data_IF_620339691086
#
_entry.id   IF_620339691086
#
_cell.length_a   1.000
_cell.length_b   1.000
_cell.length_c   1.000
_cell.angle_alpha   90.00
_cell.angle_beta   90.00
_cell.angle_gamma   90.00
#
_symmetry.space_group_name_H-M   'P 1'
#
loop_
_entity.id
_entity.type
_entity.pdbx_description
1 polymer ?
#
# COMPACT_ATOMS: atom_id res chain seq x y z
N UNK A 1 -28.43 6.70 50.11
CA UNK A 1 -29.35 5.08 49.54
C UNK A 1 -28.96 5.45 48.67
N UNK A 2 -28.47 4.08 47.42
CA UNK A 2 -28.19 3.71 46.09
C UNK A 2 -29.10 3.36 45.31
N UNK A 3 -29.56 3.72 44.46
CA UNK A 3 -30.91 3.77 43.95
C UNK A 3 -30.77 2.24 43.42
N UNK A 4 -32.22 1.26 43.65
CA UNK A 4 -32.31 0.42 42.94
C UNK A 4 -32.42 0.54 41.84
N UNK A 5 -31.71 -0.23 40.86
CA UNK A 5 -32.30 -0.38 39.72
C UNK A 5 -33.74 -1.03 39.50
N UNK A 6 -34.48 -0.66 38.72
CA UNK A 6 -35.99 -1.28 38.38
C UNK A 6 -35.60 -2.74 38.17
N UNK A 7 -36.38 -4.03 38.36
CA UNK A 7 -36.68 -4.64 38.17
C UNK A 7 -36.40 -5.36 36.71
N UNK A 8 -37.39 -4.04 36.07
CA UNK A 8 -38.03 -4.18 34.71
C UNK A 8 -37.03 -3.68 33.89
N UNK A 9 -36.01 -3.00 34.32
CA UNK A 9 -34.87 -2.07 33.49
C UNK A 9 -33.74 -3.57 33.68
N UNK A 10 -33.77 -4.19 34.11
CA UNK A 10 -32.27 -5.48 34.40
C UNK A 10 -33.32 -6.41 33.17
N UNK A 11 -33.95 -6.69 33.49
CA UNK A 11 -34.43 -7.93 32.10
C UNK A 11 -34.48 -7.12 30.80
N UNK A 12 -34.69 -6.02 30.66
CA UNK A 12 -34.13 -5.23 29.67
C UNK A 12 -33.01 -5.11 29.05
N UNK A 13 -32.04 -4.93 30.01
CA UNK A 13 -30.67 -5.20 29.63
C UNK A 13 -30.01 -6.25 29.42
N UNK A 14 -30.72 -7.11 30.30
CA UNK A 14 -30.42 -8.79 29.71
C UNK A 14 -31.05 -9.44 28.12
N UNK A 15 -32.22 -8.63 27.52
CA UNK A 15 -32.10 -8.94 26.94
C UNK A 15 -31.76 -8.59 25.63
N UNK A 16 -31.31 -7.00 25.81
CA UNK A 16 -30.54 -6.60 25.13
C UNK A 16 -29.27 -6.88 24.78
N UNK A 17 -28.40 -7.80 25.71
CA UNK A 17 -27.58 -7.86 25.27
C UNK A 17 -27.50 -9.74 24.92
N UNK A 18 -28.43 -10.63 25.50
CA UNK A 18 -28.36 -11.95 24.11
C UNK A 18 -28.65 -11.25 23.09
N UNK A 19 -29.39 -10.44 22.38
CA UNK A 19 -29.71 -10.11 21.04
C UNK A 19 -28.29 -9.92 20.36
N UNK A 20 -27.42 -8.63 21.19
CA UNK A 20 -26.02 -8.36 20.48
C UNK A 20 -25.04 -9.62 20.46
N UNK A 21 -25.38 -10.75 21.54
CA UNK A 21 -24.32 -12.30 21.71
C UNK A 21 -25.15 -12.97 20.54
N UNK A 22 -26.28 -12.94 20.35
CA UNK A 22 -26.74 -13.17 19.10
C UNK A 22 -26.63 -12.94 17.57
N UNK A 23 -26.07 -11.09 17.86
CA UNK A 23 -25.31 -10.64 16.13
C UNK A 23 -24.24 -11.73 15.97
N UNK A 24 -23.11 -11.52 17.32
CA UNK A 24 -21.93 -11.81 17.14
C UNK A 24 -21.62 -13.57 16.71
N UNK A 25 -22.97 -14.28 17.48
CA UNK A 25 -23.01 -15.80 17.29
C UNK A 25 -23.34 -15.97 15.55
N UNK A 26 -24.43 -15.08 15.11
CA UNK A 26 -24.51 -15.19 13.78
C UNK A 26 -23.31 -14.79 12.58
N UNK A 27 -22.62 -14.16 13.30
CA UNK A 27 -21.11 -13.76 12.77
C UNK A 27 -20.14 -14.97 12.52
N UNK A 28 -19.74 -15.61 13.94
CA UNK A 28 -19.29 -16.82 13.95
C UNK A 28 -19.89 -18.09 13.03
N UNK A 29 -21.26 -17.97 13.13
CA UNK A 29 -21.97 -18.85 11.77
C UNK A 29 -21.87 -18.95 10.31
N UNK A 30 -21.39 -17.35 10.29
CA UNK A 30 -21.02 -17.19 8.55
C UNK A 30 -19.24 -17.26 8.28
N UNK A 31 -18.38 -16.97 9.24
CA UNK A 31 -17.56 -17.03 9.21
C UNK A 31 -16.38 -18.41 9.17
N UNK A 32 -17.56 -19.37 9.97
CA UNK A 32 -17.12 -21.11 9.61
C UNK A 32 -16.96 -21.41 8.27
N UNK A 33 -18.35 -20.92 7.59
CA UNK A 33 -18.50 -21.69 6.14
C UNK A 33 -17.42 -20.76 5.34
N UNK A 34 -17.17 -19.19 4.94
CA UNK A 34 -16.19 -18.30 4.63
C UNK A 34 -14.82 -19.36 5.09
N UNK A 35 -13.99 -19.25 6.14
CA UNK A 35 -12.73 -20.04 6.10
C UNK A 35 -12.93 -21.55 6.15
N UNK A 36 -13.68 -22.53 5.82
CA UNK A 36 -13.84 -23.57 4.95
C UNK A 36 -13.71 -22.94 3.56
N UNK A 37 -13.98 -22.71 3.23
CA UNK A 37 -14.00 -21.63 1.41
C UNK A 37 -12.84 -21.36 1.24
N UNK A 38 -11.99 -20.51 2.05
CA UNK A 38 -10.75 -19.82 2.39
C UNK A 38 -9.70 -21.17 2.22
N UNK A 39 -9.74 -22.29 3.23
CA UNK A 39 -8.93 -23.29 3.30
C UNK A 39 -8.71 -23.95 1.79
N UNK A 40 -9.71 -24.10 1.17
CA UNK A 40 -9.83 -24.90 0.12
C UNK A 40 -9.16 -23.81 -1.27
N UNK A 41 -9.60 -22.71 -1.67
CA UNK A 41 -9.27 -21.79 -2.13
C UNK A 41 -7.82 -21.39 -2.44
N UNK A 42 -6.69 -21.10 -1.04
CA UNK A 42 -5.79 -20.78 -0.65
C UNK A 42 -4.72 -22.12 -1.23
N UNK A 43 -3.98 -21.09 -2.16
CA UNK A 43 -2.94 -22.04 -2.70
C UNK A 43 -1.30 -22.02 -1.55
N UNK A 44 -1.49 -21.03 -0.35
CA UNK A 44 -0.72 -20.78 0.55
C UNK A 44 -0.68 -21.98 1.36
N UNK A 45 0.75 -23.08 1.37
CA UNK A 45 0.12 -23.90 2.53
C UNK A 45 0.14 -23.45 4.16
N UNK A 46 0.89 -21.94 4.43
CA UNK A 46 1.06 -21.38 5.74
C UNK A 46 -0.29 -20.83 6.01
N UNK A 47 -0.49 -20.46 5.15
CA UNK A 47 -2.30 -19.55 5.05
C UNK A 47 -3.17 -20.62 6.03
N UNK A 48 -3.40 -21.81 5.25
CA UNK A 48 -4.42 -22.94 5.02
C UNK A 48 -4.03 -23.28 6.22
N UNK A 49 -2.72 -23.82 6.75
CA UNK A 49 -2.34 -24.15 8.23
C UNK A 49 -2.85 -23.29 9.10
N UNK A 50 -3.10 -21.79 9.64
CA UNK A 50 -3.57 -21.18 10.28
C UNK A 50 -4.79 -21.27 10.71
N UNK A 51 -5.51 -21.14 8.86
CA UNK A 51 -6.92 -21.14 8.76
C UNK A 51 -7.47 -22.10 9.80
N UNK A 52 -7.32 -23.16 9.39
CA UNK A 52 -7.34 -24.78 9.97
C UNK A 52 -7.18 -24.42 11.30
N UNK A 53 -6.78 -24.15 12.16
CA UNK A 53 -6.50 -24.18 13.75
C UNK A 53 -7.59 -22.97 13.78
N UNK A 54 -7.67 -21.70 13.15
CA UNK A 54 -8.47 -21.05 13.77
C UNK A 54 -10.09 -21.27 12.97
N UNK A 55 -10.24 -22.30 12.37
CA UNK A 55 -11.30 -23.09 11.98
C UNK A 55 -12.14 -23.80 13.15
N UNK A 56 -10.87 -24.08 14.33
CA UNK A 56 -11.08 -24.94 15.34
C UNK A 56 -11.65 -23.86 16.49
N UNK A 57 -10.76 -22.77 16.31
CA UNK A 57 -10.98 -21.75 17.48
C UNK A 57 -12.35 -21.39 17.67
N UNK A 58 -12.88 -20.71 16.33
CA UNK A 58 -13.93 -20.45 16.12
C UNK A 58 -15.39 -21.34 16.31
N UNK A 59 -15.01 -22.59 15.76
CA UNK A 59 -16.21 -23.47 16.70
C UNK A 59 -16.34 -23.40 17.79
N UNK A 60 -15.15 -23.26 18.67
CA UNK A 60 -15.13 -23.33 20.15
C UNK A 60 -15.91 -22.01 20.86
N UNK A 61 -15.40 -21.29 20.07
CA UNK A 61 -16.17 -19.34 20.35
C UNK A 61 -17.74 -19.66 20.36
N UNK A 62 -18.11 -20.08 18.85
CA UNK A 62 -19.63 -20.39 18.54
C UNK A 62 -20.03 -21.06 20.11
N UNK A 63 -19.60 -22.21 20.65
CA UNK A 63 -19.95 -22.98 21.86
C UNK A 63 -20.07 -22.08 22.74
N UNK A 64 -18.98 -21.51 23.05
CA UNK A 64 -19.09 -20.39 24.44
C UNK A 64 -20.27 -19.60 24.42
N UNK A 65 -20.55 -19.20 23.03
CA UNK A 65 -21.54 -17.76 23.00
C UNK A 65 -23.35 -18.24 22.88
N UNK A 66 -22.96 -19.73 22.83
CA UNK A 66 -24.24 -20.50 22.69
C UNK A 66 -24.72 -21.42 24.43
N UNK A 67 -23.42 -21.05 25.18
CA UNK A 67 -23.35 -21.66 26.32
C UNK A 67 -24.08 -20.09 27.02
N UNK A 68 -22.94 -19.31 26.79
CA UNK A 68 -23.50 -17.69 27.23
C UNK A 68 -25.06 -17.66 27.62
N UNK A 69 -25.71 -17.18 25.67
CA UNK A 69 -26.86 -17.23 25.71
C UNK A 69 -28.04 -18.17 26.43
N UNK A 70 -27.86 -19.51 26.50
CA UNK A 70 -28.65 -20.10 27.15
C UNK A 70 -28.18 -20.05 28.53
N UNK A 71 -27.51 -19.77 29.29
CA UNK A 71 -26.78 -19.10 30.54
C UNK A 71 -27.91 -17.97 30.94
N UNK A 72 -27.98 -17.10 30.32
CA UNK A 72 -28.61 -16.08 30.02
C UNK A 72 -30.89 -15.90 29.86
N UNK A 73 -30.94 -17.10 29.66
CA UNK A 73 -32.22 -17.36 29.87
C UNK A 73 -32.55 -17.35 28.31
N UNK A 74 -31.83 -16.79 27.04
CA UNK A 74 -32.11 -16.38 25.99
C UNK A 74 -31.83 -17.99 24.79
N UNK A 75 -32.10 -18.20 23.50
CA UNK A 75 -32.07 -18.57 22.73
C UNK A 75 -30.95 -18.42 21.94
N UNK A 76 -30.08 -19.22 21.31
CA UNK A 76 -28.94 -19.13 20.38
C UNK A 76 -29.42 -19.27 18.94
N UNK A 77 -28.72 -18.23 18.45
CA UNK A 77 -29.40 -17.91 16.64
C UNK A 77 -28.48 -19.15 15.73
N UNK A 78 -29.45 -19.56 14.61
CA UNK A 78 -28.31 -20.59 13.63
C UNK A 78 -28.29 -19.60 12.32
N UNK A 79 -29.06 -18.40 12.44
CA UNK A 79 -28.88 -17.42 11.66
C UNK A 79 -27.29 -17.21 11.24
N UNK A 80 -27.14 -16.73 10.01
CA UNK A 80 -25.55 -16.02 8.81
C UNK A 80 -25.79 -14.84 8.77
N UNK A 81 -24.40 -14.27 9.58
CA UNK A 81 -24.61 -12.76 9.03
C UNK A 81 -23.95 -12.48 7.86
N UNK A 82 -24.03 -11.35 7.17
CA UNK A 82 -23.75 -10.98 5.91
C UNK A 82 -22.48 -10.34 6.23
N UNK A 83 -21.19 -11.59 5.98
CA UNK A 83 -19.90 -10.37 5.86
C UNK A 83 -18.93 -9.45 4.65
N UNK A 84 -20.38 -9.74 3.88
CA UNK A 84 -19.83 -8.45 2.66
C UNK A 84 -19.81 -6.97 2.61
N UNK A 85 -20.60 -6.64 3.93
CA UNK A 85 -21.10 -5.46 4.72
C UNK A 85 -19.90 -4.37 5.66
N UNK A 86 -18.91 -5.49 5.71
CA UNK A 86 -17.31 -5.03 6.62
C UNK A 86 -17.70 -3.20 6.25
N UNK A 87 -18.16 -2.77 8.02
CA UNK A 87 -18.22 -1.39 7.40
C UNK A 87 -16.74 -0.69 7.58
N UNK A 88 -16.01 -1.27 7.39
CA UNK A 88 -14.59 -0.41 7.15
C UNK A 88 -14.54 0.01 5.64
N UNK A 89 -14.15 1.94 5.90
CA UNK A 89 -14.01 2.55 4.64
C UNK A 89 -13.10 2.00 3.70
N UNK A 90 -13.10 0.73 3.08
CA UNK A 90 -12.64 0.23 1.42
C UNK A 90 -11.61 1.64 1.30
N UNK A 91 -10.30 1.58 1.32
CA UNK A 91 -9.33 2.46 0.81
C UNK A 91 -9.56 2.41 -0.60
N UNK A 92 -9.66 3.65 -1.28
CA UNK A 92 -9.88 3.76 -2.77
C UNK A 92 -9.27 3.00 -3.86
N UNK A 93 -7.69 1.80 -3.07
CA UNK A 93 -6.74 1.36 -3.76
C UNK A 93 -8.05 0.36 -5.06
N UNK A 94 -9.11 0.19 -4.86
CA UNK A 94 -9.63 -1.15 -5.32
C UNK A 94 -9.85 -1.04 -7.09
N UNK A 95 -10.15 0.87 -7.06
CA UNK A 95 -11.42 0.99 -8.10
C UNK A 95 -9.73 0.93 -9.28
N UNK A 96 -8.27 1.51 -8.97
CA UNK A 96 -8.10 1.91 -9.60
C UNK A 96 -6.87 0.67 -10.44
N UNK A 97 -6.79 -0.08 -9.10
CA UNK A 97 -6.26 -1.39 -9.04
C UNK A 97 -6.24 -2.87 -10.36
N UNK A 98 -7.89 -2.55 -10.04
CA UNK A 98 -8.90 -3.48 -11.12
C UNK A 98 -8.94 -3.02 -12.57
N UNK A 99 -8.48 -1.51 -12.88
CA UNK A 99 -8.70 -1.09 -14.41
C UNK A 99 -7.02 -1.13 -15.07
N UNK A 100 -6.19 -1.38 -14.21
CA UNK A 100 -5.10 -1.52 -14.83
C UNK A 100 -4.33 -2.72 -15.51
N UNK A 101 -5.18 -3.88 -14.52
CA UNK A 101 -4.89 -5.51 -14.78
C UNK A 101 -5.70 -5.76 -16.21
N UNK A 102 -6.55 -5.29 -16.70
CA UNK A 102 -7.89 -5.69 -17.79
C UNK A 102 -7.33 -4.80 -19.23
N UNK A 103 -6.27 -3.78 -18.68
CA UNK A 103 -5.85 -3.38 -20.69
C UNK A 103 -4.45 -4.04 -20.56
N UNK A 104 -3.80 -5.21 -20.38
CA UNK A 104 -2.54 -5.71 -20.47
C UNK A 104 -2.93 -7.12 -20.93
N UNK A 105 -3.72 -7.88 -20.80
CA UNK A 105 -3.56 -9.42 -20.95
C UNK A 105 -3.99 -9.88 -22.28
N UNK A 106 -2.99 -9.87 -23.42
CA UNK A 106 -2.52 -10.85 -24.15
C UNK A 106 -1.59 -11.95 -24.04
N UNK A 107 -2.33 -13.06 -23.95
CA UNK A 107 -2.08 -14.61 -23.84
C UNK A 107 -0.42 -14.98 -23.31
N UNK A 108 -0.94 -15.92 -22.42
CA UNK A 108 -0.24 -17.01 -21.66
C UNK A 108 0.46 -16.80 -19.77
N UNK A 109 0.54 -15.60 -18.90
CA UNK A 109 0.67 -15.81 -18.20
C UNK A 109 -0.88 -15.52 -17.23
N UNK A 110 -1.82 -15.36 -17.81
CA UNK A 110 -3.15 -15.17 -17.37
C UNK A 110 -3.53 -16.13 -15.94
N UNK A 111 -3.47 -17.17 -15.52
CA UNK A 111 -4.18 -18.19 -14.71
C UNK A 111 -3.30 -17.74 -13.40
N UNK A 112 -1.85 -17.83 -13.38
CA UNK A 112 -0.86 -17.80 -12.27
C UNK A 112 -1.42 -16.03 -11.37
N UNK A 113 -1.51 -15.26 -12.39
CA UNK A 113 -1.55 -14.04 -12.05
C UNK A 113 -2.77 -13.45 -11.26
N UNK A 114 -3.88 -14.08 -11.61
CA UNK A 114 -5.34 -13.62 -11.20
C UNK A 114 -5.33 -14.72 -10.16
N UNK A 115 -5.07 -16.01 -9.91
CA UNK A 115 -4.84 -16.67 -9.00
C UNK A 115 -4.06 -15.58 -7.04
N UNK A 116 -3.24 -15.01 -7.62
CA UNK A 116 -1.98 -14.75 -6.53
C UNK A 116 -3.05 -13.18 -6.42
N UNK A 117 -3.67 -12.04 -7.11
CA UNK A 117 -4.43 -11.05 -7.17
C UNK A 117 -5.47 -11.36 -6.34
N UNK A 118 -6.46 -12.10 -6.28
CA UNK A 118 -7.41 -12.86 -5.43
C UNK A 118 -6.90 -13.22 -4.47
N UNK A 119 -5.67 -14.21 -4.33
CA UNK A 119 -5.44 -14.61 -2.63
C UNK A 119 -4.94 -12.87 -1.94
N UNK A 120 -4.42 -12.22 -2.41
CA UNK A 120 -4.19 -10.89 -1.95
C UNK A 120 -5.32 -9.98 -1.22
N UNK A 121 -6.52 -10.22 -2.21
CA UNK A 121 -7.57 -9.28 -2.23
C UNK A 121 -8.44 -10.28 -0.94
N UNK A 122 -7.98 -11.65 -1.08
CA UNK A 122 -8.84 -12.70 -0.23
C UNK A 122 -8.03 -12.26 1.75
N UNK A 123 -6.48 -11.99 1.63
CA UNK A 123 -6.25 -11.97 2.72
C UNK A 123 -6.84 -10.33 3.31
N UNK A 124 -6.97 -9.53 2.35
CA UNK A 124 -7.21 -8.14 2.93
C UNK A 124 -8.69 -8.19 3.46
N UNK A 125 -9.55 -9.34 2.62
CA UNK A 125 -10.89 -9.04 3.16
C UNK A 125 -10.92 -10.27 4.78
N UNK A 126 -10.12 -10.83 4.71
CA UNK A 126 -10.01 -11.84 5.62
C UNK A 126 -9.86 -11.08 7.01
N UNK A 127 -8.44 -10.30 7.13
CA UNK A 127 -7.90 -8.89 8.22
C UNK A 127 -8.75 -8.48 8.22
N UNK A 128 -9.69 -7.74 7.79
CA UNK A 128 -10.59 -7.16 8.12
C UNK A 128 -12.04 -7.62 8.73
N UNK A 129 -12.60 -8.62 8.51
CA UNK A 129 -13.45 -9.62 9.43
C UNK A 129 -12.77 -9.47 10.39
N UNK A 130 -11.50 -10.60 10.52
CA UNK A 130 -11.09 -10.88 11.60
C UNK A 130 -11.45 -9.24 13.25
N UNK A 131 -10.45 -8.04 12.49
CA UNK A 131 -10.67 -6.73 13.43
C UNK A 131 -12.55 -6.47 13.37
N UNK A 132 -12.93 -6.99 12.93
CA UNK A 132 -14.69 -6.38 13.43
C UNK A 132 -14.65 -7.57 14.28
N UNK A 133 -14.45 -8.89 13.89
CA UNK A 133 -15.09 -9.96 15.32
C UNK A 133 -14.36 -9.11 16.44
N UNK A 134 -13.13 -9.05 16.60
CA UNK A 134 -12.48 -8.76 17.41
C UNK A 134 -13.11 -7.01 18.55
N UNK A 135 -13.54 -6.15 17.89
CA UNK A 135 -14.54 -5.10 18.10
C UNK A 135 -15.82 -5.36 18.93
N UNK A 136 -16.26 -6.70 18.06
CA UNK A 136 -17.95 -6.99 18.55
C UNK A 136 -17.54 -7.61 19.93
N UNK A 137 -16.68 -8.37 20.27
CA UNK A 137 -16.09 -8.88 21.37
C UNK A 137 -15.54 -8.22 22.81
N UNK A 138 -14.88 -6.84 22.40
CA UNK A 138 -14.68 -5.85 23.04
C UNK A 138 -16.29 -5.45 23.35
N UNK A 139 -16.78 -4.91 22.31
CA UNK A 139 -18.23 -4.30 22.61
C UNK A 139 -19.13 -5.26 23.79
N UNK A 140 -18.98 -6.73 23.51
CA UNK A 140 -19.72 -7.49 24.31
C UNK A 140 -19.17 -7.42 26.08
N UNK A 141 -17.52 -7.32 26.27
CA UNK A 141 -17.04 -7.17 27.17
C UNK A 141 -17.81 -6.07 27.95
N UNK A 142 -17.25 -4.84 27.21
CA UNK A 142 -17.89 -3.86 28.14
C UNK A 142 -19.03 -3.28 28.22
N UNK A 143 -20.26 -4.43 27.89
CA UNK A 143 -21.72 -4.19 27.97
C UNK A 143 -22.01 -5.30 29.23
N UNK A 144 -21.29 -6.28 29.08
CA UNK A 144 -21.48 -7.44 30.29
C UNK A 144 -20.81 -6.80 32.02
N UNK A 145 -19.90 -5.56 31.42
CA UNK A 145 -19.44 -4.50 32.29
C UNK A 145 -20.64 -3.73 33.06
N UNK A 146 -21.12 -3.08 32.39
CA UNK A 146 -22.49 -2.56 32.66
C UNK A 146 -23.45 -3.06 33.26
N UNK A 147 -23.98 -4.27 32.48
CA UNK A 147 -25.56 -4.88 32.88
C UNK A 147 -25.02 -5.14 34.27
N UNK A 148 -23.73 -5.84 34.68
CA UNK A 148 -23.75 -7.17 36.07
C UNK A 148 -24.54 -8.03 35.98
N UNK A 149 -24.67 -9.03 34.88
CA UNK A 149 -25.73 -9.81 35.24
C UNK A 149 -25.04 -11.00 35.67
N UNK A 150 -26.33 -11.71 36.41
CA UNK A 150 -25.31 -13.20 37.42
C UNK A 150 -24.59 -13.69 36.30
N UNK A 151 -23.50 -14.37 37.22
CA UNK A 151 -22.12 -15.46 36.49
C UNK A 151 -21.17 -13.83 35.75
N UNK A 152 -21.08 -13.13 35.44
CA UNK A 152 -20.88 -11.75 34.95
C UNK A 152 -19.13 -12.30 34.47
N UNK A 153 -18.72 -12.69 35.91
CA UNK A 153 -17.22 -13.06 35.70
C UNK A 153 -16.93 -14.10 34.88
N UNK A 154 -17.66 -15.29 34.70
CA UNK A 154 -17.47 -16.39 34.32
C UNK A 154 -17.81 -15.98 32.78
N UNK A 155 -18.27 -15.38 32.79
CA UNK A 155 -19.29 -15.11 31.00
C UNK A 155 -18.25 -14.00 30.75
N UNK A 156 -17.77 -13.16 31.33
CA UNK A 156 -16.53 -11.81 30.92
C UNK A 156 -15.21 -12.76 30.12
N UNK A 157 -14.71 -13.82 31.27
CA UNK A 157 -14.09 -14.59 30.80
C UNK A 157 -13.74 -15.06 29.26
N UNK A 158 -14.78 -16.26 29.56
CA UNK A 158 -15.18 -16.37 28.25
C UNK A 158 -14.79 -15.83 26.87
N UNK A 159 -15.30 -14.57 26.95
CA UNK A 159 -15.45 -14.00 26.27
C UNK A 159 -13.96 -12.81 26.05
N UNK A 160 -13.42 -12.91 26.71
CA UNK A 160 -12.26 -12.16 26.62
C UNK A 160 -11.23 -13.70 26.31
N UNK A 161 -11.61 -15.00 26.38
CA UNK A 161 -10.69 -15.66 25.50
C UNK A 161 -11.02 -15.96 24.19
N UNK A 162 -12.40 -15.34 23.53
CA UNK A 162 -12.76 -15.63 22.11
C UNK A 162 -11.63 -14.27 21.68
N UNK A 163 -11.77 -12.74 22.45
CA UNK A 163 -11.28 -12.14 22.01
C UNK A 163 -9.83 -12.45 21.53
N UNK A 164 -8.93 -12.76 22.71
CA UNK A 164 -7.52 -13.32 22.20
C UNK A 164 -7.27 -14.09 21.44
N UNK A 165 -8.09 -14.70 20.92
CA UNK A 165 -8.31 -15.64 19.61
C UNK A 165 -8.12 -15.25 18.52
N UNK A 166 -9.13 -14.14 18.07
CA UNK A 166 -9.38 -13.39 17.28
C UNK A 166 -8.41 -12.29 17.01
N UNK A 167 -7.60 -11.69 18.30
CA UNK A 167 -6.63 -10.54 18.15
C UNK A 167 -5.33 -11.71 17.91
N UNK A 168 -5.18 -13.18 18.04
CA UNK A 168 -4.37 -14.03 17.90
C UNK A 168 -3.89 -14.25 16.69
N UNK A 169 -5.22 -13.96 15.81
CA UNK A 169 -5.91 -14.40 14.25
C UNK A 169 -4.90 -12.86 13.20
N UNK A 170 -5.96 -12.02 14.07
CA UNK A 170 -5.58 -10.48 13.22
C UNK A 170 -4.01 -10.02 13.21
N UNK A 171 -3.16 -10.63 14.64
CA UNK A 171 -1.37 -10.37 14.74
C UNK A 171 -1.13 -11.07 13.78
N UNK A 172 -1.40 -12.59 13.40
CA UNK A 172 -0.82 -13.12 12.61
C UNK A 172 -0.93 -12.80 11.26
N UNK A 173 -1.82 -12.41 10.62
CA UNK A 173 -2.11 -11.60 9.06
C UNK A 173 -1.26 -10.28 9.43
N UNK A 174 -1.30 -10.01 10.30
CA UNK A 174 -0.08 -8.02 10.69
C UNK A 174 1.52 -9.12 10.60
N UNK A 175 1.60 -9.97 10.92
CA UNK A 175 3.27 -10.26 10.68
C UNK A 175 2.83 -11.31 9.14
N UNK A 176 2.21 -11.80 9.09
CA UNK A 176 2.75 -12.71 7.88
C UNK A 176 2.06 -12.60 6.89
N UNK A 177 1.14 -11.27 6.74
CA UNK A 177 0.77 -10.64 5.53
C UNK A 177 2.07 -9.92 4.35
N UNK A 178 2.97 -9.50 5.08
CA UNK A 178 4.35 -9.24 4.56
C UNK A 178 5.05 -10.10 3.96
N UNK A 179 5.39 -11.63 4.65
CA UNK A 179 6.02 -12.61 4.20
C UNK A 179 5.02 -13.04 2.66
N UNK A 180 3.94 -12.73 2.77
CA UNK A 180 2.92 -13.00 1.79
C UNK A 180 3.19 -12.64 0.49
N UNK A 181 3.28 -11.11 0.75
CA UNK A 181 3.69 -10.15 -0.34
C UNK A 181 5.06 -10.66 -0.44
N UNK A 182 5.88 -11.16 -0.26
CA UNK A 182 7.45 -11.45 -0.41
C UNK A 182 7.23 -12.40 -1.72
N UNK A 183 6.15 -12.83 -1.32
CA UNK A 183 5.88 -14.45 -1.77
C UNK A 183 5.47 -13.76 -3.58
N UNK A 184 4.43 -12.67 -3.77
CA UNK A 184 3.51 -12.31 -4.32
C UNK A 184 4.83 -10.72 -5.45
N UNK A 185 5.50 -10.26 -4.55
CA UNK A 185 6.22 -9.26 -4.84
C UNK A 185 7.05 -9.24 -5.49
N UNK A 186 8.03 -9.73 -5.68
CA UNK A 186 8.87 -10.17 -7.05
C UNK A 186 8.18 -10.24 -8.44
N UNK A 187 7.14 -10.92 -8.58
CA UNK A 187 5.97 -10.76 -9.55
C UNK A 187 5.70 -9.49 -10.27
N UNK A 188 4.63 -8.80 -8.97
CA UNK A 188 4.14 -7.60 -9.57
C UNK A 188 5.47 -6.38 -9.45
N UNK A 189 6.74 -6.18 -9.09
CA UNK A 189 7.57 -5.26 -9.22
C UNK A 189 8.07 -6.01 -10.55
N UNK A 190 8.12 -7.32 -11.18
CA UNK A 190 8.87 -7.81 -12.19
C UNK A 190 8.12 -6.91 -13.19
N UNK A 191 6.85 -7.03 -13.20
CA UNK A 191 5.77 -6.51 -13.89
C UNK A 191 6.15 -5.27 -14.32
N UNK A 192 6.09 -3.76 -13.60
CA UNK A 192 6.57 -2.77 -13.64
C UNK A 192 8.07 -2.80 -14.52
N UNK A 193 8.99 -3.07 -14.19
CA UNK A 193 10.21 -3.05 -14.04
C UNK A 193 10.56 -3.66 -15.77
N UNK A 194 9.67 -5.27 -16.06
CA UNK A 194 9.23 -5.68 -17.43
C UNK A 194 8.74 -4.88 -18.45
N UNK A 195 7.80 -4.14 -18.51
CA UNK A 195 7.35 -3.20 -19.23
C UNK A 195 8.59 -2.17 -19.59
N UNK A 196 9.42 -1.65 -18.43
CA UNK A 196 9.99 -0.66 -18.59
C UNK A 196 11.00 -1.20 -19.80
N UNK A 197 11.36 -2.69 -19.42
CA UNK A 197 12.97 -3.00 -20.24
C UNK A 197 11.94 -3.77 -21.76
N UNK A 198 10.97 -4.15 -21.91
CA UNK A 198 10.34 -4.09 -22.99
C UNK A 198 10.08 -2.98 -23.85
N UNK A 199 9.77 -1.83 -23.43
CA UNK A 199 10.14 -0.91 -24.34
C UNK A 199 11.75 -0.29 -24.47
N UNK A 200 12.80 -0.60 -23.84
CA UNK A 200 14.14 -0.13 -23.71
C UNK A 200 14.15 -1.40 -24.86
N UNK A 201 13.93 -2.30 -24.99
CA UNK A 201 14.53 -3.48 -25.69
C UNK A 201 13.93 -2.94 -27.42
N UNK A 202 13.15 -2.55 -27.52
CA UNK A 202 12.66 -1.62 -28.80
C UNK A 202 13.57 -0.59 -29.39
N UNK A 203 14.73 0.06 -28.35
CA UNK A 203 15.27 1.27 -28.56
C UNK A 203 16.81 0.94 -28.25
N UNK A 204 16.96 -0.39 -27.95
CA UNK A 204 18.71 -0.96 -27.87
C UNK A 204 19.11 0.21 -29.47
N UNK A 205 20.62 0.75 -28.78
CA UNK A 205 21.37 1.26 -30.14
C UNK A 205 20.66 2.68 -30.53
N UNK A 206 19.55 2.87 -30.01
CA UNK A 206 18.76 4.13 -30.57
C UNK A 206 19.79 5.16 -29.26
N UNK A 207 19.05 6.81 -29.82
CA UNK A 207 19.26 7.92 -28.50
C UNK A 207 18.13 8.19 -28.76
N UNK A 208 16.96 8.74 -27.79
CA UNK A 208 15.76 8.92 -27.63
C UNK A 208 15.95 10.24 -26.70
N UNK A 209 14.91 11.36 -26.80
CA UNK A 209 14.76 11.96 -25.73
C UNK A 209 13.46 11.16 -24.56
N UNK A 210 14.04 11.40 -23.22
CA UNK A 210 13.19 11.29 -21.84
C UNK A 210 13.37 12.19 -21.14
N UNK A 211 12.36 12.17 -20.28
CA UNK A 211 12.17 12.59 -19.20
C UNK A 211 12.45 11.82 -18.27
N UNK A 212 13.20 12.34 -17.35
CA UNK A 212 13.91 11.11 -15.89
C UNK A 212 13.16 11.51 -14.49
N UNK A 213 12.57 10.71 -13.78
CA UNK A 213 12.30 11.15 -12.45
C UNK A 213 13.03 9.95 -11.91
N UNK A 214 13.58 10.77 -10.76
CA UNK A 214 14.64 10.03 -9.13
C UNK A 214 13.55 10.60 -8.20
N UNK A 215 12.85 9.16 -7.68
CA UNK A 215 12.05 9.63 -6.45
C UNK A 215 12.71 8.97 -5.47
N UNK A 216 13.31 9.88 -4.33
CA UNK A 216 14.16 9.03 -3.23
C UNK A 216 13.57 9.38 -1.65
N UNK A 217 13.74 8.39 -0.99
CA UNK A 217 12.75 8.40 0.39
C UNK A 217 13.90 8.94 1.31
N UNK A 218 13.70 10.33 2.01
CA UNK A 218 14.25 11.59 2.74
C UNK A 218 14.54 10.37 4.12
N UNK A 219 15.81 10.28 4.48
CA UNK A 219 15.88 9.49 5.89
C UNK A 219 16.22 8.55 5.43
N UNK A 220 15.78 7.33 4.28
CA UNK A 220 16.04 5.94 4.65
C UNK A 220 17.76 5.17 5.21
N UNK A 221 18.84 6.34 5.16
CA UNK A 221 19.71 5.88 5.72
C UNK A 221 19.66 5.76 7.24
N UNK A 222 19.59 6.51 7.79
CA UNK A 222 18.85 7.03 9.27
C UNK A 222 17.84 5.56 9.90
N UNK A 223 16.88 5.28 9.19
CA UNK A 223 16.08 4.43 9.10
C UNK A 223 16.49 2.94 9.36
N UNK A 224 17.93 3.09 7.89
CA UNK A 224 18.26 1.27 7.97
C UNK A 224 19.30 1.53 9.65
N UNK A 225 19.79 2.55 10.08
CA UNK A 225 20.52 2.44 11.31
C UNK A 225 19.96 2.45 12.28
N UNK A 226 18.36 2.68 12.27
CA UNK A 226 17.26 3.13 13.78
C UNK A 226 16.19 2.07 13.60
N UNK A 227 15.96 1.40 12.77
CA UNK A 227 14.77 0.25 12.48
C UNK A 227 14.95 -1.20 12.45
N UNK A 228 14.31 -1.71 12.95
CA UNK A 228 14.68 -3.40 12.71
C UNK A 228 14.28 -3.70 11.02
N UNK A 229 15.04 -4.58 10.48
CA UNK A 229 15.08 -4.61 9.36
C UNK A 229 13.94 -4.52 8.69
N UNK A 230 13.17 -5.65 9.07
CA UNK A 230 11.68 -6.06 8.62
C UNK A 230 10.84 -4.91 8.84
N UNK A 231 10.90 -3.79 9.63
CA UNK A 231 9.99 -2.37 8.92
C UNK A 231 10.78 -1.75 8.42
N UNK A 232 11.64 -1.24 8.05
CA UNK A 232 12.11 -0.76 6.78
C UNK A 232 11.97 -1.45 5.95
N UNK A 233 12.08 -2.80 5.48
CA UNK A 233 11.86 -3.48 4.54
C UNK A 233 10.51 -3.03 4.38
N UNK A 234 9.40 -3.41 5.13
CA UNK A 234 8.35 -3.22 5.09
C UNK A 234 7.92 -1.32 4.24
N UNK A 235 8.45 -0.69 4.89
CA UNK A 235 8.39 0.39 4.56
C UNK A 235 9.13 0.75 3.37
N UNK A 236 9.93 0.26 2.81
CA UNK A 236 10.49 0.47 1.04
C UNK A 236 9.70 -0.18 0.63
N UNK A 237 9.32 -1.11 0.52
CA UNK A 237 8.28 -2.04 -0.41
C UNK A 237 6.95 -1.38 -0.51
N UNK A 238 6.33 -0.68 0.46
CA UNK A 238 4.98 0.32 0.60
C UNK A 238 5.32 1.50 -0.42
N UNK A 239 6.71 2.55 -0.07
CA UNK A 239 6.85 3.65 -0.80
C UNK A 239 6.90 2.88 -2.16
N UNK A 240 8.08 2.14 -2.70
CA UNK A 240 8.63 1.44 -4.43
C UNK A 240 7.22 1.57 -4.60
N UNK A 241 6.11 0.53 -4.09
CA UNK A 241 5.70 0.18 -4.59
C UNK A 241 4.27 1.06 -5.24
N UNK A 242 4.16 1.87 -4.52
CA UNK A 242 2.96 3.06 -4.69
C UNK A 242 3.79 3.85 -6.00
N UNK A 243 4.89 4.16 -5.47
CA UNK A 243 5.33 5.15 -6.28
C UNK A 243 5.41 4.84 -7.79
N UNK A 244 5.61 3.61 -7.94
CA UNK A 244 5.48 2.28 -9.22
C UNK A 244 4.15 3.01 -10.04
N UNK A 245 3.09 2.25 -8.81
CA UNK A 245 1.74 2.79 -9.26
C UNK A 245 1.80 4.36 -9.92
N UNK A 246 2.00 4.95 -9.11
CA UNK A 246 1.90 6.27 -9.68
C UNK A 246 2.71 6.55 -11.15
N UNK A 247 3.73 5.99 -11.65
CA UNK A 247 4.15 6.07 -12.77
C UNK A 247 3.74 5.37 -13.62
N UNK A 248 2.97 4.30 -13.58
CA UNK A 248 2.15 3.55 -14.48
C UNK A 248 0.86 3.85 -14.82
N UNK A 249 0.28 4.84 -13.85
CA UNK A 249 -1.32 5.76 -13.90
C UNK A 249 -0.56 7.01 -14.45
N UNK A 250 0.13 7.48 -14.97
CA UNK A 250 0.95 8.70 -15.95
C UNK A 250 1.36 7.89 -17.41
N UNK A 251 1.38 6.87 -17.37
CA UNK A 251 2.18 6.07 -18.84
C UNK A 251 3.54 6.22 -18.58
N UNK A 252 4.11 6.38 -17.55
CA UNK A 252 5.50 5.98 -17.15
C UNK A 252 5.93 4.59 -17.37
N UNK A 253 7.20 4.42 -17.50
CA UNK A 253 7.66 3.27 -16.98
C UNK A 253 9.25 3.32 -16.42
N UNK A 254 8.70 2.66 -15.32
CA UNK A 254 9.57 2.26 -14.18
C UNK A 254 11.26 1.56 -14.77
N UNK A 255 12.52 1.87 -14.65
CA UNK A 255 13.66 1.95 -15.02
C UNK A 255 14.08 0.92 -14.16
N UNK A 256 14.08 1.54 -12.71
CA UNK A 256 14.66 0.01 -11.73
C UNK A 256 14.94 0.93 -10.56
N UNK A 257 14.83 0.18 -9.20
CA UNK A 257 14.84 0.41 -8.19
C UNK A 257 16.52 0.86 -7.73
N UNK A 258 17.10 1.67 -6.99
CA UNK A 258 18.82 2.00 -6.60
C UNK A 258 18.61 2.32 -4.67
N UNK A 259 18.51 1.24 -4.30
CA UNK A 259 17.79 1.14 -2.76
C UNK A 259 16.81 1.47 -2.59
N UNK A 260 16.51 2.66 -2.02
CA UNK A 260 15.26 3.44 -1.84
C UNK A 260 14.78 4.56 -2.59
N UNK A 261 15.17 4.60 -3.75
CA UNK A 261 14.74 5.12 -4.81
C UNK A 261 14.10 4.72 -6.22
N UNK A 262 12.74 5.32 -6.41
CA UNK A 262 12.79 5.15 -7.60
C UNK A 262 12.62 5.48 -8.85
N UNK A 263 13.62 5.17 -9.81
CA UNK A 263 14.10 5.92 -11.41
C UNK A 263 13.45 5.48 -11.97
N UNK A 264 12.49 6.26 -13.03
CA UNK A 264 11.19 6.09 -13.79
C UNK A 264 11.93 6.97 -15.31
N UNK A 265 11.04 7.01 -16.48
CA UNK A 265 11.09 7.66 -17.54
C UNK A 265 9.53 7.56 -18.29
N UNK A 266 9.90 8.94 -19.04
CA UNK A 266 8.41 8.89 -19.91
C UNK A 266 9.09 9.19 -21.17
N UNK A 267 8.93 8.63 -22.19
CA UNK A 267 9.50 9.07 -23.42
C UNK A 267 8.88 10.09 -23.89
N UNK A 268 10.16 11.07 -24.67
CA UNK A 268 9.55 12.50 -25.16
C UNK A 268 8.75 12.71 -26.00
N UNK A 269 8.12 13.49 -26.46
CA UNK A 269 7.44 13.50 -27.33
C UNK A 269 6.99 15.21 -28.06
N UNK A 270 7.94 15.08 -29.30
CA UNK A 270 7.98 16.51 -29.62
C UNK A 270 7.33 16.58 -30.30
N UNK A 271 6.00 17.35 -29.73
CA UNK A 271 5.36 18.51 -30.52
C UNK A 271 5.82 19.58 -31.28
N UNK A 272 5.12 20.39 -33.12
CA UNK A 272 5.82 21.10 -33.25
C UNK A 272 5.72 22.42 -32.76
N UNK A 273 5.26 22.98 -31.19
CA UNK A 273 5.04 23.93 -30.52
C UNK A 273 6.13 23.67 -29.50
N UNK A 274 7.14 23.32 -29.67
CA UNK A 274 8.12 23.24 -28.18
C UNK A 274 7.73 23.08 -27.35
N UNK A 275 6.74 22.38 -26.81
CA UNK A 275 6.12 22.14 -25.51
C UNK A 275 6.13 20.12 -25.83
N UNK A 276 6.67 20.09 -24.52
CA UNK A 276 6.72 18.93 -24.30
C UNK A 276 5.39 18.21 -23.46
N UNK A 277 4.30 17.58 -23.89
CA UNK A 277 3.25 17.07 -22.83
C UNK A 277 3.80 16.19 -21.70
N UNK A 278 4.94 15.40 -22.12
CA UNK A 278 5.40 14.31 -21.49
C UNK A 278 6.22 15.30 -19.87
N UNK A 279 6.53 15.93 -20.09
CA UNK A 279 7.10 17.06 -18.81
C UNK A 279 6.34 17.41 -17.54
N UNK A 280 5.11 18.23 -18.49
CA UNK A 280 3.82 18.24 -17.33
C UNK A 280 3.08 16.70 -16.82
N UNK A 281 3.29 16.04 -17.91
CA UNK A 281 2.49 14.24 -17.02
C UNK A 281 3.23 14.17 -16.25
N UNK A 282 4.87 14.31 -16.70
CA UNK A 282 6.24 13.78 -15.56
C UNK A 282 5.96 14.62 -13.88
N UNK A 283 5.92 16.28 -13.81
CA UNK A 283 5.63 16.71 -12.90
C UNK A 283 4.15 16.39 -12.14
N UNK A 284 3.12 15.93 -12.66
CA UNK A 284 2.49 15.69 -12.19
C UNK A 284 1.92 14.44 -11.61
N UNK A 285 2.76 13.37 -12.26
CA UNK A 285 3.12 11.85 -11.88
C UNK A 285 3.58 12.49 -10.44
N UNK A 286 4.66 13.42 -10.06
CA UNK A 286 5.89 13.73 -9.17
C UNK A 286 5.02 14.20 -8.26
N UNK A 287 3.54 15.49 -8.59
CA UNK A 287 3.23 15.56 -7.30
C UNK A 287 1.88 14.79 -6.86
N UNK A 288 1.46 13.47 -7.81
CA UNK A 288 0.73 12.53 -7.52
C UNK A 288 1.55 11.87 -6.18
N UNK A 289 2.70 11.15 -6.54
CA UNK A 289 3.79 10.26 -5.41
C UNK A 289 4.01 11.28 -4.21
N UNK A 290 3.91 12.49 -3.92
CA UNK A 290 4.07 13.19 -3.00
C UNK A 290 2.61 13.05 -2.32
N UNK A 291 1.60 13.36 -2.46
CA UNK A 291 0.00 13.16 -2.43
C UNK A 291 -0.13 11.82 -1.85
N UNK A 292 0.18 10.23 -2.27
CA UNK A 292 0.04 8.90 -2.34
C UNK A 292 0.70 8.94 -0.99
N UNK A 293 1.78 9.47 -0.59
CA UNK A 293 2.91 9.00 0.47
C UNK A 293 2.37 10.03 2.15
N UNK A 294 1.59 11.43 1.45
CA UNK A 294 1.18 12.39 2.50
C UNK A 294 -0.27 11.50 2.81
N UNK A 295 -0.81 11.59 1.98
CA UNK A 295 -2.59 10.72 2.21
C UNK A 295 -2.65 9.27 2.43
N UNK A 296 -1.95 8.68 1.74
CA UNK A 296 -2.29 6.99 1.93
C UNK A 296 -0.97 6.54 2.67
N UNK A 297 -0.03 6.45 2.20
CA UNK A 297 1.05 5.52 3.03
C UNK A 297 1.10 5.82 4.40
N UNK A 298 1.65 7.82 5.08
CA UNK A 298 1.85 8.03 5.91
C UNK A 298 0.36 7.66 7.25
N UNK A 299 -0.67 8.33 6.49
CA UNK A 299 -1.64 7.49 7.94
C UNK A 299 -1.90 6.21 8.33
N UNK A 300 -1.20 5.35 7.06
CA UNK A 300 -1.32 3.80 7.69
C UNK A 300 -0.33 3.63 8.05
N UNK A 301 1.27 3.77 8.02
CA UNK A 301 2.16 3.35 8.43
C UNK A 301 2.38 4.20 9.89
N UNK A 302 1.65 5.47 10.51
CA UNK A 302 1.69 5.87 11.54
C UNK A 302 0.55 5.21 12.30
N UNK A 303 -0.71 5.44 11.53
CA UNK A 303 -1.66 5.06 12.85
C UNK A 303 -2.15 3.72 13.02
N UNK A 304 -1.43 2.73 11.91
CA UNK A 304 -0.92 1.21 12.61
C UNK A 304 0.28 0.39 13.14
N UNK A 305 0.96 1.28 12.58
CA UNK A 305 2.86 0.51 12.93
C UNK A 305 3.11 1.82 14.14
N UNK A 306 2.74 3.03 14.41
CA UNK A 306 3.84 3.77 14.72
C UNK A 306 5.08 4.16 14.25
N UNK A 307 5.36 4.07 12.99
CA UNK A 307 6.05 4.41 12.00
C UNK A 307 6.63 5.84 11.72
N UNK A 308 7.50 6.46 11.73
CA UNK A 308 7.76 7.84 11.48
C UNK A 308 6.88 8.16 10.16
N UNK A 309 6.70 9.65 9.55
CA UNK A 309 5.90 10.15 8.78
C UNK A 309 7.36 9.63 7.74
N UNK A 310 6.70 9.74 6.14
CA UNK A 310 7.97 9.34 5.77
C UNK A 310 7.66 10.31 4.49
N UNK A 311 8.51 11.15 3.83
CA UNK A 311 8.95 12.24 2.93
C UNK A 311 9.62 11.56 1.56
N UNK A 312 9.14 11.95 0.45
CA UNK A 312 10.41 12.13 -0.37
C UNK A 312 10.68 13.14 -1.05
N UNK A 313 11.76 12.95 -2.09
CA UNK A 313 11.99 14.20 -2.93
C UNK A 313 12.18 13.87 -4.33
N UNK A 314 11.96 14.25 -5.03
CA UNK A 314 11.89 14.74 -6.77
C UNK A 314 12.30 14.87 -7.47
N UNK A 315 13.66 14.55 -7.77
CA UNK A 315 14.24 15.58 -8.85
C UNK A 315 13.95 15.07 -10.75
N UNK A 316 13.92 15.63 -11.55
CA UNK A 316 13.36 15.78 -12.97
C UNK A 316 14.27 16.13 -13.72
N UNK A 317 14.62 15.10 -14.94
CA UNK A 317 15.50 16.52 -16.12
C UNK A 317 15.25 15.82 -17.30
N UNK A 318 15.49 16.23 -18.41
CA UNK A 318 14.85 15.62 -19.68
C UNK A 318 15.88 15.82 -21.00
N UNK A 319 16.45 14.68 -21.25
CA UNK A 319 17.18 15.14 -22.57
C UNK A 319 17.17 13.74 -23.62
N UNK A 320 18.45 13.95 -24.40
CA UNK A 320 18.97 12.84 -25.45
C UNK A 320 19.40 11.80 -24.25
N UNK A 321 19.73 10.48 -24.57
CA UNK A 321 19.46 9.67 -23.65
C UNK A 321 19.49 8.34 -24.68
N UNK A 322 21.12 7.58 -24.42
CA UNK A 322 21.44 6.40 -25.33
C UNK A 322 20.85 5.06 -24.31
N UNK A 323 20.34 4.30 -25.83
CA UNK A 323 19.66 2.99 -24.74
C UNK A 323 20.90 2.18 -24.82
N UNK A 324 21.13 1.12 -24.03
CA UNK A 324 22.58 0.29 -23.70
C UNK A 324 21.91 -0.52 -23.46
N UNK A 325 22.48 -2.03 -23.67
CA UNK A 325 22.74 -3.37 -22.84
C UNK A 325 23.91 -3.38 -22.38
N UNK A 326 23.96 -3.88 -20.95
CA UNK A 326 25.32 -4.46 -20.40
C UNK A 326 25.12 -5.62 -20.45
N UNK A 327 26.79 -5.89 -21.09
CA UNK A 327 26.43 -7.40 -21.21
C UNK A 327 26.97 -8.30 -22.54
N UNK A 328 27.15 -9.41 -22.42
CA UNK A 328 27.18 -10.16 -23.77
C UNK A 328 25.74 -11.28 -23.74
N UNK A 329 24.97 -11.78 -22.77
CA UNK A 329 23.73 -12.34 -22.68
C UNK A 329 22.68 -11.69 -23.54
N UNK A 330 21.54 -12.12 -24.09
CA UNK A 330 20.67 -11.45 -24.23
C UNK A 330 19.68 -11.49 -22.94
N UNK A 331 19.56 -11.64 -21.53
CA UNK A 331 19.11 -11.44 -20.77
C UNK A 331 20.02 -10.51 -19.92
N UNK A 332 20.79 -10.02 -20.26
CA UNK A 332 21.57 -8.97 -19.73
C UNK A 332 20.73 -7.92 -19.53
N UNK A 333 20.90 -6.86 -18.44
CA UNK A 333 19.94 -5.99 -18.24
C UNK A 333 20.45 -4.46 -18.95
N UNK A 334 18.94 -4.02 -19.65
CA UNK A 334 18.92 -2.79 -20.70
C UNK A 334 18.82 -1.62 -19.95
N UNK A 335 19.88 -0.39 -20.12
CA UNK A 335 19.67 0.55 -19.06
C UNK A 335 20.05 2.30 -20.28
N UNK A 336 19.31 3.17 -19.23
CA UNK A 336 19.90 4.36 -20.26
C UNK A 336 20.96 5.21 -19.59
N UNK A 337 21.88 5.52 -20.72
CA UNK A 337 22.99 6.24 -20.53
C UNK A 337 22.61 7.74 -20.92
N UNK A 338 22.71 8.96 -20.52
CA UNK A 338 22.69 10.20 -20.64
C UNK A 338 22.76 11.26 -19.62
N UNK A 339 23.06 12.57 -19.89
CA UNK A 339 23.28 13.39 -18.87
C UNK A 339 21.92 13.99 -18.13
N UNK A 340 20.83 13.59 -18.90
CA UNK A 340 19.90 13.46 -17.72
C UNK A 340 19.47 12.78 -16.69
N UNK A 341 19.98 11.35 -17.20
CA UNK A 341 19.99 10.26 -15.92
C UNK A 341 20.67 11.24 -14.56
N UNK A 342 22.21 11.64 -15.32
CA UNK A 342 22.86 12.25 -13.84
C UNK A 342 22.56 12.98 -13.31
N UNK A 343 21.49 14.30 -14.11
CA UNK A 343 21.43 15.01 -13.67
C UNK A 343 20.07 15.32 -12.74
N UNK A 344 18.91 14.51 -13.36
CA UNK A 344 17.90 14.26 -12.55
C UNK A 344 18.25 13.46 -10.88
N UNK A 345 19.23 12.32 -10.99
CA UNK A 345 19.37 12.01 -9.82
C UNK A 345 20.58 13.33 -8.63
N UNK A 346 20.77 14.25 -9.73
CA UNK A 346 21.66 15.67 -8.62
C UNK A 346 20.69 15.96 -8.10
N UNK A 347 19.98 16.68 -9.12
CA UNK A 347 18.44 17.58 -8.92
C UNK A 347 17.50 16.74 -7.54
N UNK A 348 17.67 15.69 -7.36
CA UNK A 348 16.85 14.66 -6.25
C UNK A 348 17.41 15.32 -5.16
N UNK A 349 19.36 15.19 -4.82
CA UNK A 349 20.01 15.51 -3.80
C UNK A 349 20.14 17.01 -3.51
N UNK A 350 19.57 17.68 -4.06
CA UNK A 350 19.73 19.42 -3.90
C UNK A 350 17.72 19.63 -3.39
N UNK A 351 16.83 18.66 -3.47
CA UNK A 351 15.35 18.86 -3.43
C UNK A 351 15.37 18.95 -1.87
N UNK A 352 14.63 19.58 -1.67
CA UNK A 352 13.76 19.04 0.11
C UNK A 352 12.64 18.02 -0.08
N UNK A 353 12.55 17.74 1.51
CA UNK A 353 11.60 16.84 1.53
C UNK A 353 10.14 17.31 0.68
N UNK A 354 9.13 16.35 0.21
CA UNK A 354 8.34 16.48 -0.37
C UNK A 354 7.82 18.01 -1.44
N UNK A 355 9.41 17.80 -1.75
CA UNK A 355 9.18 19.17 -3.02
C UNK A 355 9.63 17.93 -4.27
N UNK A 356 9.32 19.12 -5.64
CA UNK A 356 9.63 18.41 -6.72
C UNK A 356 10.92 19.85 -6.96
N UNK A 357 12.14 19.39 -7.83
CA UNK A 357 12.77 20.37 -8.46
C UNK A 357 12.76 19.60 -10.15
N UNK A 358 13.05 20.46 -11.22
CA UNK A 358 13.33 19.96 -12.08
C UNK A 358 14.66 20.74 -13.01
N UNK A 359 15.37 20.63 -13.92
CA UNK A 359 16.40 20.78 -14.65
C UNK A 359 15.75 21.41 -15.66
N UNK A 360 16.89 22.43 -16.02
CA UNK A 360 16.24 23.79 -17.31
C UNK A 360 15.75 23.32 -18.52
N UNK A 361 15.66 21.91 -18.66
CA UNK A 361 15.41 21.56 -19.88
C UNK A 361 14.13 21.20 -20.11
N UNK A 362 13.65 20.70 -18.92
CA UNK A 362 11.90 20.08 -18.35
C UNK A 362 11.72 21.33 -17.87
N UNK A 363 12.16 22.74 -17.51
CA UNK A 363 11.30 23.47 -17.24
C UNK A 363 10.91 24.46 -18.49
N UNK A 364 11.93 24.52 -19.47
CA UNK A 364 11.58 25.36 -20.49
C UNK A 364 10.25 24.55 -21.49
N UNK A 365 10.10 23.32 -21.57
CA UNK A 365 9.75 22.26 -21.95
C UNK A 365 7.82 22.28 -21.39
N UNK A 366 7.54 23.06 -19.67
CA UNK A 366 6.59 22.97 -19.47
C UNK A 366 5.50 23.80 -19.68
N UNK A 367 4.20 23.59 -19.67
CA UNK A 367 3.22 24.98 -19.97
C UNK A 367 3.51 26.02 -19.33
N UNK A 368 3.11 27.02 -19.54
CA UNK A 368 3.29 28.53 -19.09
C UNK A 368 2.72 28.65 -17.59
N UNK A 369 1.55 27.78 -17.56
CA UNK A 369 0.68 27.70 -15.80
C UNK A 369 1.37 26.90 -15.28
N UNK A 370 1.96 25.95 -15.85
CA UNK A 370 2.92 25.14 -14.62
C UNK A 370 4.19 25.71 -14.53
N UNK A 371 4.56 26.33 -15.50
CA UNK A 371 6.05 27.11 -15.15
C UNK A 371 5.93 27.84 -14.07
N UNK A 372 4.83 28.56 -14.24
CA UNK A 372 4.70 29.45 -13.37
C UNK A 372 4.93 29.76 -11.60
N UNK A 373 4.34 27.66 -11.50
CA UNK A 373 4.40 27.40 -10.22
C UNK A 373 5.70 27.10 -10.08
N UNK A 374 6.80 27.05 -10.77
CA UNK A 374 8.10 26.93 -10.04
C UNK A 374 9.19 28.17 -9.78
N UNK A 375 9.98 28.18 -9.00
CA UNK A 375 11.19 29.39 -8.60
C UNK A 375 12.43 29.10 -9.11
N UNK A 376 13.32 29.90 -9.57
CA UNK A 376 14.73 28.86 -9.37
C UNK A 376 15.29 28.73 -8.25
N UNK A 377 16.19 27.92 -7.89
CA UNK A 377 16.29 26.89 -7.02
C UNK A 377 18.05 27.74 -6.96
N UNK A 378 18.47 28.50 -5.96
CA UNK A 378 19.89 29.09 -5.98
C UNK A 378 20.96 27.94 -5.66
N UNK A 379 21.39 27.74 -6.63
CA UNK A 379 22.51 26.92 -6.61
C UNK A 379 24.12 27.67 -6.47
N UNK A 380 24.20 28.76 -5.85
CA UNK A 380 25.12 29.32 -5.30
C UNK A 380 26.29 28.18 -4.41
N UNK A 381 25.74 27.19 -3.83
CA UNK A 381 26.22 26.53 -3.42
C UNK A 381 27.17 25.83 -3.96
N UNK A 382 28.78 25.40 -3.83
CA UNK A 382 30.06 24.79 -4.28
C UNK A 382 29.19 23.55 -4.39
N UNK A 383 28.14 22.32 -4.06
CA UNK A 383 28.05 21.37 -4.84
C UNK A 383 27.47 20.94 -5.77
N UNK A 384 27.12 22.44 -6.79
CA UNK A 384 26.27 22.21 -8.11
C UNK A 384 27.64 22.78 -9.13
N UNK A 385 28.10 22.07 -9.81
CA UNK A 385 28.82 22.48 -10.37
C UNK A 385 28.52 22.16 -12.54
N UNK A 386 27.45 22.41 -12.41
CA UNK A 386 26.77 21.48 -14.09
C UNK A 386 26.49 22.72 -14.32
N UNK A 387 26.95 22.52 -15.88
CA UNK A 387 26.76 23.72 -17.03
C UNK A 387 26.28 23.33 -18.11
N UNK A 388 25.29 23.94 -18.89
CA UNK A 388 25.12 23.93 -20.19
C UNK A 388 26.06 23.30 -20.73
N UNK A 389 24.95 22.13 -21.87
CA UNK A 389 26.30 21.66 -23.24
C UNK A 389 26.21 22.88 -24.22
N UNK A 390 27.76 23.54 -24.97
CA UNK A 390 27.69 24.26 -25.37
C UNK A 390 28.00 25.64 -25.11
N UNK A 391 28.12 25.81 -23.56
CA UNK A 391 28.10 26.87 -23.60
C UNK A 391 28.62 26.84 -21.74
N UNK A 392 29.51 28.00 -21.24
CA UNK A 392 29.62 27.98 -19.89
C UNK A 392 28.40 28.63 -18.70
N UNK A 393 27.85 28.46 -19.21
CA UNK A 393 26.82 29.13 -18.28
C UNK A 393 26.15 27.66 -17.42
N UNK A 394 26.10 27.85 -15.90
CA UNK A 394 25.71 27.09 -15.22
C UNK A 394 24.05 26.35 -15.27
N UNK A 395 23.81 24.82 -15.26
CA UNK A 395 22.65 24.62 -15.63
C UNK A 395 21.49 24.79 -14.25
N UNK A 396 20.34 25.45 -14.63
CA UNK A 396 19.54 25.56 -13.76
C UNK A 396 18.79 24.53 -13.22
N UNK A 397 18.36 25.10 -12.01
CA UNK A 397 17.46 24.23 -11.52
C UNK A 397 16.12 25.02 -10.63
N UNK A 398 14.39 24.81 -11.03
CA UNK A 398 13.86 25.16 -10.49
C UNK A 398 12.66 24.14 -9.46
N UNK A 399 12.35 24.77 -8.19
CA UNK A 399 11.72 24.23 -7.25
C UNK A 399 10.14 24.35 -7.17
N UNK A 400 9.74 23.68 -7.40
CA UNK A 400 7.98 23.76 -7.10
C UNK A 400 7.63 24.51 -5.82
N UNK A 401 6.91 25.49 -6.00
CA UNK A 401 6.33 26.33 -4.93
C UNK A 401 5.71 25.32 -3.92
N UNK A 402 5.60 25.14 -2.54
CA UNK A 402 4.56 24.37 -1.58
C UNK A 402 3.28 25.09 -2.15
#
# INVERSE_FOLDING_TARGET
MPHGKNYDDTIQLISELVENLNEVLSTENASIDRIISRIDQTPMQEVKQRLKQHLEETHIQKQRLKRIIIGLGGKPTDAKADLSRSNLPMMTMRKNFLKTVELNTESNGRENSMLEEDELAQIKQDFVIEHDELVAYESLIRRMQMTDPPQQHEVTFLLEKSMQEEESMAYWYKIHTPLILDNLWPKMIHTSISRGQKFLLNHIGSKISLIIIYADLVGSTRMSMTLPIDNLVTIIRAFTHDLSYAVDSYDGYVLKYAGDAVISFFPGRVHDDNKDLASDTAVECGKSMINTIKEEINPVLNKRYGYPELFVKIGIDAGENAIVQFGYEQSSPIDILGYSMNTAAKITSLTGANKISVGENVYRSLDHKVQREFHELSTSDNRWKYINYGTDEPYKVYTLNP
#
